data_IF_251255946685
#
_entry.id   IF_251255946685
#
_cell.length_a   1.000
_cell.length_b   1.000
_cell.length_c   1.000
_cell.angle_alpha   90.00
_cell.angle_beta   90.00
_cell.angle_gamma   90.00
#
_symmetry.space_group_name_H-M   'P 1'
#
loop_
_entity.id
_entity.type
_entity.pdbx_description
1 polymer ?
#
# COMPACT_ATOMS: atom_id res chain seq x y z
N UNK A 1 -15.47 -16.93 -9.22
CA UNK A 1 -14.20 -15.98 -9.60
C UNK A 1 -14.53 -14.22 -9.83
N UNK A 2 -15.38 -13.55 -10.34
CA UNK A 2 -15.84 -12.10 -9.97
C UNK A 2 -15.86 -11.55 -8.18
N UNK A 3 -16.81 -12.87 -7.41
CA UNK A 3 -16.74 -12.77 -6.02
C UNK A 3 -15.26 -12.62 -5.00
N UNK A 4 -14.16 -13.59 -5.92
CA UNK A 4 -12.90 -13.43 -5.25
C UNK A 4 -12.20 -11.72 -5.37
N UNK A 5 -12.51 -11.33 -6.61
CA UNK A 5 -12.01 -10.11 -6.62
C UNK A 5 -12.83 -8.85 -6.21
N UNK A 6 -14.14 -8.68 -6.12
CA UNK A 6 -14.86 -8.06 -5.44
C UNK A 6 -14.01 -7.88 -3.71
N UNK A 7 -13.73 -9.36 -3.01
CA UNK A 7 -13.29 -9.06 -1.67
C UNK A 7 -12.22 -9.09 -1.99
N UNK A 8 -11.03 -8.68 -2.67
CA UNK A 8 -9.82 -8.40 -2.59
C UNK A 8 -9.84 -7.17 -2.76
N UNK A 9 -10.64 -6.66 -3.36
CA UNK A 9 -10.97 -4.88 -3.14
C UNK A 9 -11.14 -4.66 -2.37
N UNK A 10 -12.37 -5.06 -1.66
CA UNK A 10 -12.90 -4.78 -0.13
C UNK A 10 -11.61 -4.98 0.86
N UNK A 11 -10.95 -5.78 0.98
CA UNK A 11 -9.84 -6.34 2.07
C UNK A 11 -8.77 -4.90 1.88
N UNK A 12 -8.63 -4.24 0.70
CA UNK A 12 -7.60 -3.37 0.16
C UNK A 12 -8.53 -2.09 0.51
N UNK A 13 -9.29 -1.86 0.11
CA UNK A 13 -10.25 -0.55 1.01
C UNK A 13 -9.85 -0.86 2.41
N UNK A 14 -10.22 -1.69 2.90
CA UNK A 14 -9.97 -1.61 4.33
C UNK A 14 -9.22 -1.33 5.06
N UNK A 15 -7.84 -2.22 4.32
CA UNK A 15 -6.77 -1.74 4.86
C UNK A 15 -6.17 -0.62 4.04
N UNK A 16 -6.25 0.68 3.47
CA UNK A 16 -6.16 1.72 3.04
C UNK A 16 -6.67 2.45 3.87
N UNK A 17 -8.22 2.40 4.05
CA UNK A 17 -8.93 3.18 5.35
C UNK A 17 -8.52 2.84 6.97
N UNK A 18 -8.22 1.95 6.90
CA UNK A 18 -7.68 1.37 8.84
C UNK A 18 -6.84 2.54 8.83
N UNK A 19 -5.98 2.91 8.38
CA UNK A 19 -4.79 3.92 8.82
C UNK A 19 -5.02 5.29 9.34
N UNK A 20 -5.69 6.01 7.83
CA UNK A 20 -6.57 7.55 8.77
C UNK A 20 -8.15 7.16 9.79
N UNK A 21 -8.54 5.73 9.84
CA UNK A 21 -9.94 5.99 10.45
C UNK A 21 -8.68 5.59 12.21
N UNK A 22 -8.22 5.17 12.17
CA UNK A 22 -7.33 4.90 13.51
C UNK A 22 -6.66 5.56 14.13
N UNK A 23 -5.69 6.31 13.82
CA UNK A 23 -5.01 7.28 13.96
C UNK A 23 -5.35 8.42 12.87
N UNK A 24 -6.17 9.25 12.69
CA UNK A 24 -6.00 10.56 11.87
C UNK A 24 -4.78 11.07 12.05
N UNK A 25 -4.08 11.71 13.18
CA UNK A 25 -3.18 12.51 12.97
C UNK A 25 -1.76 11.86 12.92
N UNK A 26 -1.88 10.63 13.24
CA UNK A 26 -0.68 9.80 12.96
C UNK A 26 -0.33 9.38 11.42
N UNK A 27 -1.38 9.31 10.83
CA UNK A 27 -1.19 8.80 9.72
C UNK A 27 -0.89 10.48 9.29
N UNK A 28 -1.54 11.56 9.30
CA UNK A 28 -1.28 12.91 8.33
C UNK A 28 0.13 12.95 8.77
N UNK A 29 0.72 13.17 10.13
CA UNK A 29 2.10 13.54 10.21
C UNK A 29 3.07 12.31 9.33
N UNK A 30 2.83 11.21 9.34
CA UNK A 30 3.54 10.12 8.37
C UNK A 30 3.60 10.53 6.94
N UNK A 31 2.30 10.99 6.31
CA UNK A 31 2.38 11.23 5.39
C UNK A 31 2.92 12.75 4.75
N UNK A 32 2.95 13.55 5.56
CA UNK A 32 4.02 14.90 5.66
C UNK A 32 5.62 14.33 5.43
N UNK A 33 5.38 13.57 6.40
CA UNK A 33 7.25 12.91 6.36
C UNK A 33 7.33 12.67 5.68
N UNK A 34 6.34 11.65 4.67
CA UNK A 34 6.97 10.64 3.27
C UNK A 34 6.88 12.11 2.16
N UNK A 35 6.09 12.50 2.53
CA UNK A 35 6.16 14.41 1.23
C UNK A 35 7.03 14.84 1.25
N UNK A 36 7.74 15.27 2.64
CA UNK A 36 8.81 15.91 2.39
C UNK A 36 10.05 15.04 1.91
N UNK A 37 10.05 13.73 1.39
CA UNK A 37 11.57 13.12 1.42
C UNK A 37 11.90 13.48 0.41
N UNK A 38 13.13 13.50 -0.01
CA UNK A 38 13.87 13.98 -2.17
C UNK A 38 12.53 12.76 -2.84
N UNK A 39 12.19 13.14 -3.82
CA UNK A 39 11.42 12.39 -5.27
C UNK A 39 12.22 10.67 -5.44
N UNK A 40 13.50 11.04 -5.20
CA UNK A 40 14.39 9.65 -5.55
C UNK A 40 14.22 8.61 -4.78
N UNK A 41 14.41 8.94 -2.97
CA UNK A 41 13.36 8.08 -1.98
C UNK A 41 12.70 7.58 -2.09
N UNK A 42 11.80 8.39 -2.75
CA UNK A 42 10.15 8.22 -2.64
C UNK A 42 9.62 6.66 -3.75
N UNK A 43 10.36 7.06 -4.68
CA UNK A 43 10.54 6.13 -5.93
C UNK A 43 11.63 4.93 -5.79
N UNK A 44 12.57 5.04 -4.84
CA UNK A 44 13.01 3.78 -4.20
C UNK A 44 12.24 2.92 -3.07
N UNK A 45 11.55 3.16 -2.51
CA UNK A 45 10.56 2.49 -1.75
C UNK A 45 9.37 2.50 -2.09
N UNK A 46 8.61 2.92 -3.46
CA UNK A 46 7.78 2.57 -4.23
C UNK A 46 8.02 1.52 -4.97
N UNK A 47 9.42 1.57 -5.89
CA UNK A 47 9.95 0.43 -6.39
C UNK A 47 10.50 -1.14 -5.85
N UNK A 48 10.35 -0.64 -4.39
CA UNK A 48 10.67 -1.69 -3.46
C UNK A 48 9.38 -2.68 -3.34
N UNK A 49 8.28 -2.05 -3.08
CA UNK A 49 7.16 -2.32 -2.85
C UNK A 49 6.72 -3.17 -4.26
N UNK A 50 6.54 -2.35 -5.04
CA UNK A 50 5.98 -2.58 -6.46
C UNK A 50 7.20 -4.57 -6.96
N UNK A 51 8.27 -4.21 -6.65
CA UNK A 51 9.14 -5.73 -6.74
C UNK A 51 8.49 -6.30 -5.64
N UNK A 52 8.48 -6.36 -4.44
CA UNK A 52 8.19 -7.19 -3.31
C UNK A 52 6.22 -7.61 -3.75
N UNK A 53 5.89 -7.14 -4.38
CA UNK A 53 4.52 -7.44 -4.83
C UNK A 53 4.41 -8.13 -5.81
N UNK A 54 5.12 -7.83 -7.07
CA UNK A 54 5.26 -8.93 -7.98
C UNK A 54 5.92 -10.22 -8.02
N UNK A 55 6.65 -10.09 -7.03
CA UNK A 55 7.65 -11.47 -6.49
C UNK A 55 6.33 -12.42 -5.21
N UNK A 56 5.66 -11.77 -4.57
CA UNK A 56 4.14 -12.32 -4.05
C UNK A 56 3.76 -12.69 -5.35
N UNK A 57 2.80 -12.12 -6.08
CA UNK A 57 1.92 -12.61 -7.31
C UNK A 57 2.83 -13.86 -7.89
N UNK A 58 3.86 -13.81 -8.24
CA UNK A 58 4.61 -14.65 -9.24
C UNK A 58 4.79 -15.80 -8.47
N UNK A 59 5.17 -15.58 -6.94
CA UNK A 59 5.36 -17.28 -5.95
C UNK A 59 4.09 -17.67 -5.80
N UNK A 60 2.81 -17.24 -5.73
CA UNK A 60 1.34 -17.63 -5.33
C UNK A 60 0.70 -17.88 -6.30
N UNK A 61 0.69 -17.19 -7.66
CA UNK A 61 0.07 -17.57 -8.51
C UNK A 61 0.41 -18.51 -9.87
N UNK A 62 1.95 -18.84 -9.95
CA UNK A 62 2.38 -20.02 -10.26
C UNK A 62 2.54 -21.35 -9.89
#
# INVERSE_FOLDING_TARGET
MTTSLWIAIGLLLIAEGLGPLIAPQGWRTMMQQLAQQEDNQLRRIGGCLVVIGMVIVYVFML
#
